data_IF_740794363116
#
_entry.id   IF_740794363116
#
_cell.length_a   1.000
_cell.length_b   1.000
_cell.length_c   1.000
_cell.angle_alpha   90.00
_cell.angle_beta   90.00
_cell.angle_gamma   90.00
#
_symmetry.space_group_name_H-M   'P 1'
#
loop_
_entity.id
_entity.type
_entity.pdbx_description
1 polymer ?
#
# COMPACT_ATOMS: atom_id res chain seq x y z
N UNK A 1 6.92 13.93 -4.98
CA UNK A 1 7.92 14.97 -4.17
C UNK A 1 9.22 14.65 -4.65
N UNK A 2 10.19 15.26 -4.48
CA UNK A 2 11.44 14.78 -4.31
C UNK A 2 11.86 14.60 -3.10
N UNK A 3 12.32 13.23 -3.21
CA UNK A 3 12.63 12.87 -1.82
C UNK A 3 13.71 13.78 -1.16
N UNK A 4 14.62 14.03 -1.76
CA UNK A 4 15.59 14.98 -1.05
C UNK A 4 14.85 16.17 -0.08
N UNK A 5 13.62 16.66 -1.25
CA UNK A 5 13.27 18.02 -0.68
C UNK A 5 12.39 17.72 0.68
N UNK A 6 11.78 17.22 0.70
CA UNK A 6 10.56 16.35 1.59
C UNK A 6 12.25 15.88 2.98
N UNK A 7 13.18 15.47 2.66
CA UNK A 7 14.10 14.73 3.88
C UNK A 7 15.12 16.47 4.40
N UNK A 8 14.73 17.42 3.31
CA UNK A 8 15.72 18.96 3.71
C UNK A 8 14.45 19.43 4.43
N UNK A 9 13.17 19.50 4.41
CA UNK A 9 12.20 19.71 5.53
C UNK A 9 12.20 19.38 6.64
N UNK A 10 12.17 17.79 6.37
CA UNK A 10 11.52 17.10 8.06
C UNK A 10 12.75 16.83 8.84
N UNK A 11 14.61 16.93 8.07
CA UNK A 11 15.43 16.78 9.03
C UNK A 11 15.68 17.86 9.84
N UNK A 12 15.05 19.05 9.94
CA UNK A 12 14.90 20.30 10.88
C UNK A 12 14.22 19.57 12.50
N UNK A 13 13.48 18.82 12.23
CA UNK A 13 12.54 18.48 13.22
C UNK A 13 12.99 17.16 14.34
N UNK A 14 13.89 15.98 13.51
CA UNK A 14 14.35 15.44 13.89
C UNK A 14 15.74 15.03 13.35
N UNK A 15 16.67 15.32 14.60
CA UNK A 15 18.29 15.21 13.68
C UNK A 15 18.24 13.64 13.32
N UNK A 16 19.08 13.02 12.84
CA UNK A 16 19.34 11.79 12.79
C UNK A 16 18.14 10.79 11.65
N UNK A 17 17.37 11.52 10.40
CA UNK A 17 16.82 11.40 10.33
C UNK A 17 17.23 10.31 8.48
N UNK A 18 16.83 9.35 8.14
CA UNK A 18 17.21 8.74 6.61
C UNK A 18 15.64 8.04 6.32
N UNK A 19 15.41 9.22 4.81
CA UNK A 19 14.37 8.90 3.97
C UNK A 19 14.79 7.32 3.51
N UNK A 20 13.53 6.53 3.55
CA UNK A 20 13.91 5.33 2.89
C UNK A 20 12.65 4.74 1.96
N UNK A 21 12.78 4.04 0.63
CA UNK A 21 11.77 3.78 -0.45
C UNK A 21 11.84 2.15 -0.17
N UNK A 22 10.67 1.38 -0.32
CA UNK A 22 10.45 -0.13 -0.59
C UNK A 22 10.10 -0.12 -2.18
N UNK A 23 10.47 -1.48 -2.48
CA UNK A 23 10.70 -1.52 -4.00
C UNK A 23 10.36 -2.46 -4.54
N UNK A 24 9.42 -3.56 -5.07
CA UNK A 24 8.77 -4.81 -5.34
C UNK A 24 9.73 -4.49 -6.81
N UNK A 25 9.80 -5.44 -7.71
CA UNK A 25 10.04 -6.25 -8.93
C UNK A 25 8.54 -6.43 -9.65
N UNK A 26 8.78 -7.11 -10.87
CA UNK A 26 7.74 -8.07 -11.16
C UNK A 26 7.15 -9.29 -10.28
N UNK A 27 5.92 -9.12 -9.76
CA UNK A 27 5.39 -9.75 -8.86
C UNK A 27 3.99 -10.07 -9.69
N UNK A 28 2.98 -11.29 -9.31
CA UNK A 28 1.92 -11.51 -9.36
C UNK A 28 0.98 -11.15 -9.03
N UNK A 29 0.80 -9.74 -9.21
CA UNK A 29 -0.46 -8.42 -8.56
C UNK A 29 -1.87 -9.26 -9.00
N UNK A 30 -2.62 -9.87 -9.40
CA UNK A 30 -3.60 -10.96 -9.66
C UNK A 30 -3.59 -11.66 -8.57
N UNK A 31 -2.53 -12.11 -8.27
CA UNK A 31 -2.89 -13.39 -6.63
C UNK A 31 -3.09 -12.44 -5.51
N UNK A 32 -4.36 -12.77 -4.55
CA UNK A 32 -4.43 -12.74 -3.40
C UNK A 32 -3.29 -12.75 -2.95
N UNK A 33 -2.72 -13.98 -2.74
CA UNK A 33 -1.58 -14.04 -1.36
C UNK A 33 -0.33 -13.10 -1.40
N UNK A 34 0.14 -13.07 -2.84
CA UNK A 34 0.79 -12.05 -3.27
C UNK A 34 0.96 -10.54 -3.03
N UNK A 35 -0.83 -10.10 -2.94
CA UNK A 35 -0.91 -8.98 -2.36
C UNK A 35 -1.30 -8.64 -1.05
N UNK A 36 -1.44 -9.76 -0.44
CA UNK A 36 -1.34 -9.38 1.20
C UNK A 36 0.24 -9.59 1.60
N UNK A 37 0.87 -10.68 1.13
CA UNK A 37 2.03 -10.55 1.12
C UNK A 37 3.10 -9.04 1.06
N UNK A 38 2.40 -8.79 -0.09
CA UNK A 38 3.17 -7.57 -0.12
C UNK A 38 2.91 -6.03 0.39
N UNK A 39 1.94 -6.33 1.30
CA UNK A 39 1.38 -5.37 2.35
C UNK A 39 2.11 -5.93 3.58
N UNK A 40 2.23 -6.99 4.08
CA UNK A 40 2.71 -7.75 5.25
C UNK A 40 4.20 -7.14 5.19
N UNK A 41 5.11 -7.30 4.37
CA UNK A 41 6.54 -7.05 4.19
C UNK A 41 6.07 -5.21 4.42
N UNK A 42 5.49 -4.58 3.77
CA UNK A 42 5.58 -3.28 4.25
C UNK A 42 5.16 -3.21 5.99
N UNK A 43 4.34 -3.23 6.19
CA UNK A 43 3.91 -3.72 7.29
C UNK A 43 5.23 -4.05 8.78
N UNK A 44 5.42 -4.71 8.29
CA UNK A 44 6.67 -5.43 8.69
C UNK A 44 8.06 -4.23 8.99
N UNK A 45 8.11 -3.68 8.16
CA UNK A 45 9.58 -2.97 8.00
C UNK A 45 9.01 -1.83 8.83
N UNK A 46 7.91 -0.88 8.41
CA UNK A 46 7.21 -0.24 9.53
C UNK A 46 7.14 -0.50 10.88
N UNK A 47 6.77 -1.91 11.53
CA UNK A 47 6.98 -2.43 12.81
C UNK A 47 8.12 -2.31 13.12
N UNK A 48 9.32 -2.05 12.99
CA UNK A 48 10.62 -1.89 13.01
C UNK A 48 10.74 -0.93 14.06
N UNK A 49 11.99 -0.63 15.53
CA UNK A 49 11.56 0.60 16.14
C UNK A 49 12.60 1.36 15.46
N UNK A 50 13.43 1.09 14.59
CA UNK A 50 14.03 2.52 13.78
C UNK A 50 12.99 3.04 12.61
N UNK A 51 11.63 2.79 11.95
CA UNK A 51 11.35 3.54 11.21
C UNK A 51 9.68 4.17 11.63
N UNK A 52 9.50 5.34 11.21
CA UNK A 52 8.74 5.86 11.94
C UNK A 52 7.36 5.09 11.13
N UNK A 53 6.17 5.54 11.97
CA UNK A 53 4.58 4.28 11.70
C UNK A 53 4.23 5.00 10.62
N UNK A 54 4.51 4.07 9.44
CA UNK A 54 3.20 4.99 8.74
C UNK A 54 2.29 3.78 8.26
N UNK A 55 0.75 4.57 8.28
CA UNK A 55 -0.59 3.64 8.20
C UNK A 55 -0.27 2.68 6.33
N UNK A 56 -1.20 1.84 7.07
CA UNK A 56 -0.75 0.85 5.63
C UNK A 56 -1.60 1.18 4.95
N UNK A 57 -2.88 2.25 4.70
CA UNK A 57 -3.28 2.86 3.65
C UNK A 57 -2.21 3.50 2.68
N UNK A 58 -1.10 3.95 2.89
CA UNK A 58 -0.05 5.03 2.51
C UNK A 58 0.29 3.58 1.49
N UNK A 59 0.62 2.51 1.02
CA UNK A 59 1.42 1.60 0.64
C UNK A 59 -0.08 1.69 -0.72
N UNK A 60 0.22 2.33 -2.00
CA UNK A 60 -0.54 1.91 -2.81
C UNK A 60 -1.78 0.74 -3.00
N UNK A 61 -1.15 -0.55 -3.05
CA UNK A 61 -1.94 -1.77 -3.20
C UNK A 61 -3.17 -1.82 -1.71
N UNK A 62 -2.43 -1.24 -0.76
CA UNK A 62 -3.54 -1.51 0.14
C UNK A 62 -4.64 -0.69 0.24
N UNK A 63 -4.06 0.30 -0.57
CA UNK A 63 -5.15 1.92 -0.65
C UNK A 63 -6.07 1.38 -1.73
N UNK A 64 -5.76 0.84 -3.09
CA UNK A 64 -6.21 0.48 -3.96
C UNK A 64 -6.96 -1.00 -3.47
N UNK A 65 -7.27 -1.69 -2.90
CA UNK A 65 -8.10 -2.60 -2.15
C UNK A 65 -8.87 -2.50 -1.28
N UNK A 66 -8.60 -1.14 -0.71
CA UNK A 66 -10.04 -0.89 -0.15
C UNK A 66 -10.83 0.22 -0.69
N UNK A 67 -10.27 1.05 -1.72
CA UNK A 67 -10.95 1.68 -3.01
C UNK A 67 -11.84 0.59 -3.74
N UNK A 68 -11.30 -0.52 -3.86
CA UNK A 68 -12.23 -1.43 -4.70
C UNK A 68 -13.43 -2.33 -3.22
N UNK A 69 -13.59 -2.16 -2.14
CA UNK A 69 -14.29 -2.47 -1.01
C UNK A 69 -15.40 -1.63 -1.10
N UNK A 70 -16.50 -2.34 -0.10
CA UNK A 70 -17.71 -1.46 -0.19
C UNK A 70 -17.44 -0.43 1.18
N UNK A 71 -16.09 -0.51 2.49
CA UNK A 71 -15.77 0.46 2.56
C UNK A 71 -14.68 1.60 1.96
N UNK A 72 -15.21 1.94 0.99
CA UNK A 72 -13.78 2.86 0.07
C UNK A 72 -14.14 4.54 0.35
N UNK A 73 -15.28 4.46 1.22
CA UNK A 73 -15.82 5.66 1.86
C UNK A 73 -14.93 5.90 2.91
N UNK A 74 -14.55 4.87 3.28
CA UNK A 74 -13.47 5.52 5.01
C UNK A 74 -12.39 6.07 4.62
N UNK A 75 -11.90 6.30 2.83
CA UNK A 75 -10.79 6.77 2.75
C UNK A 75 -10.91 7.75 1.44
N UNK A 76 -12.15 7.99 0.94
CA UNK A 76 -11.95 8.71 -0.03
C UNK A 76 -12.78 9.76 0.42
N UNK A 77 -13.02 11.20 0.54
CA UNK A 77 -13.89 12.22 1.18
C UNK A 77 -13.93 12.64 0.03
N UNK A 78 -14.99 12.34 -0.67
CA UNK A 78 -15.87 12.89 -1.58
C UNK A 78 -16.13 14.36 -2.01
N UNK A 79 -15.80 14.92 -2.99
CA UNK A 79 -16.21 16.73 -2.93
C UNK A 79 -17.72 16.76 -3.17
N UNK A 80 -18.64 16.17 -4.09
CA UNK A 80 -19.72 15.68 -4.00
C UNK A 80 -20.48 14.63 -3.40
N UNK A 81 -21.69 14.71 -3.43
CA UNK A 81 -22.40 13.02 -2.42
C UNK A 81 -22.89 12.60 -4.01
N UNK A 82 -23.04 13.16 -5.33
CA UNK A 82 -23.26 12.23 -6.70
C UNK A 82 -22.11 11.86 -7.06
N UNK A 83 -21.15 11.63 -7.47
CA UNK A 83 -19.50 11.45 -7.44
C UNK A 83 -19.36 10.05 -7.09
N UNK A 84 -19.79 9.04 -8.40
CA UNK A 84 -19.08 7.40 -8.01
C UNK A 84 -17.79 7.12 -7.78
N UNK A 85 -16.84 7.78 -7.00
CA UNK A 85 -15.78 7.52 -6.77
C UNK A 85 -15.24 6.34 -6.09
N UNK A 86 -15.72 5.19 -6.13
CA UNK A 86 -15.73 3.90 -5.32
C UNK A 86 -15.25 2.80 -6.99
N UNK A 87 -14.30 1.93 -6.55
CA UNK A 87 -14.07 0.70 -7.33
C UNK A 87 -15.36 -0.22 -7.57
N UNK A 88 -16.53 -0.28 -6.53
CA UNK A 88 -17.98 -0.66 -6.97
C UNK A 88 -18.84 0.01 -8.35
N UNK A 89 -18.56 1.40 -8.22
CA UNK A 89 -19.02 2.40 -9.08
C UNK A 89 -18.66 2.11 -10.72
N UNK A 90 -16.79 1.61 -10.92
CA UNK A 90 -16.52 1.15 -12.02
C UNK A 90 -16.71 0.16 -12.48
N UNK A 91 -17.79 -0.02 -13.56
CA UNK A 91 -17.84 -0.84 -14.76
C UNK A 91 -16.95 -1.47 -15.91
N UNK A 92 -16.87 -2.21 -15.58
CA UNK A 92 -15.55 -2.81 -16.90
C UNK A 92 -16.47 -3.69 -17.79
N UNK A 93 -17.04 -3.45 -18.67
CA UNK A 93 -17.74 -3.50 -19.95
C UNK A 93 -17.96 -4.72 -20.40
N UNK A 94 -16.41 -5.37 -20.76
CA UNK A 94 -16.02 -6.77 -21.49
C UNK A 94 -16.33 -8.08 -20.47
N UNK A 95 -15.82 -7.52 -19.19
CA UNK A 95 -16.22 -8.86 -18.39
C UNK A 95 -17.07 -8.67 -17.68
N UNK A 96 -18.38 -8.05 -17.55
CA UNK A 96 -19.98 -7.55 -17.08
C UNK A 96 -19.69 -7.06 -15.99
N UNK A 97 -18.81 -6.48 -15.53
CA UNK A 97 -18.71 -6.69 -14.00
C UNK A 97 -17.94 -5.28 -12.97
N UNK A 98 -18.37 -4.88 -12.08
CA UNK A 98 -17.39 -3.94 -10.92
C UNK A 98 -16.12 -3.63 -10.54
N UNK A 99 -15.47 -2.76 -10.81
CA UNK A 99 -14.20 -3.17 -9.83
C UNK A 99 -14.05 -3.30 -8.36
N UNK A 100 -14.62 -4.80 -8.10
CA UNK A 100 -14.84 -5.12 -6.61
C UNK A 100 -13.72 -5.93 -5.84
N UNK A 101 -13.26 -6.00 -4.66
CA UNK A 101 -12.73 -6.29 -4.02
C UNK A 101 -13.47 -7.58 -3.15
N UNK A 102 -12.96 -8.54 -3.46
CA UNK A 102 -13.60 -9.76 -2.20
C UNK A 102 -12.89 -9.61 -0.66
N UNK A 103 -13.50 -10.28 0.10
CA UNK A 103 -12.84 -10.17 1.65
C UNK A 103 -12.25 -11.94 1.60
N UNK A 104 -10.99 -11.92 2.46
CA UNK A 104 -10.38 -13.04 2.62
C UNK A 104 -10.00 -13.33 4.35
N UNK A 105 -10.22 -14.45 4.46
CA UNK A 105 -9.61 -14.46 6.13
C UNK A 105 -7.68 -14.26 6.45
N UNK A 106 -7.28 -13.80 7.08
CA UNK A 106 -6.37 -13.02 7.47
C UNK A 106 -5.34 -13.53 8.09
N UNK A 107 -5.09 -14.43 7.00
CA UNK A 107 -3.85 -15.40 7.04
C UNK A 107 -2.50 -15.17 7.39
N UNK A 108 -1.87 -14.02 6.96
CA UNK A 108 -0.66 -13.27 6.84
C UNK A 108 -0.81 -12.18 8.62
N UNK A 109 -1.78 -12.09 9.20
CA UNK A 109 -1.36 -11.55 10.04
C UNK A 109 -1.59 -9.49 10.19
N UNK A 110 -1.96 -9.51 8.90
CA UNK A 110 -2.06 -7.93 8.68
C UNK A 110 -3.03 -7.03 9.62
N UNK A 111 -2.37 -5.86 10.00
CA UNK A 111 -3.03 -4.97 10.85
C UNK A 111 -4.31 -4.55 10.72
N UNK A 112 -4.92 -4.52 11.84
CA UNK A 112 -6.34 -4.22 11.34
C UNK A 112 -6.70 -2.71 11.49
N UNK A 113 -7.50 -2.18 10.89
CA UNK A 113 -7.98 -0.81 10.69
C UNK A 113 -8.54 -0.46 12.23
N UNK A 114 -8.25 0.47 12.94
CA UNK A 114 -8.63 1.04 14.02
C UNK A 114 -9.49 2.20 13.72
N UNK A 115 -10.91 1.25 14.03
CA UNK A 115 -12.05 1.93 14.13
C UNK A 115 -12.30 3.07 15.88
N UNK A 116 -12.17 3.99 15.09
CA UNK A 116 -12.72 4.81 16.69
C UNK A 116 -14.52 5.26 16.34
N UNK A 117 -14.74 5.29 17.97
CA UNK A 117 -15.92 6.12 18.18
C UNK A 117 -15.81 7.50 18.14
N UNK A 118 -16.31 8.38 17.38
CA UNK A 118 -16.32 9.83 16.81
C UNK A 118 -16.40 10.50 18.54
N UNK A 119 -16.96 9.60 19.39
CA UNK A 119 -16.68 10.06 20.89
C UNK A 119 -15.36 9.72 21.98
N UNK A 120 -14.62 8.58 21.45
CA UNK A 120 -13.46 8.67 22.03
C UNK A 120 -12.55 9.40 22.31
N UNK A 121 -11.87 9.90 23.44
CA UNK A 121 -10.65 10.81 23.68
C UNK A 121 -9.44 10.55 23.43
N UNK A 122 -9.55 9.49 22.99
CA UNK A 122 -8.37 9.04 22.44
C UNK A 122 -8.42 9.53 21.22
N UNK A 123 -7.23 9.94 20.86
CA UNK A 123 -6.33 10.21 19.47
C UNK A 123 -5.97 9.36 18.86
N UNK A 124 -5.93 8.66 18.06
CA UNK A 124 -5.25 7.55 17.39
C UNK A 124 -4.43 8.09 16.09
N UNK A 125 -3.08 8.58 16.26
CA UNK A 125 -2.04 8.79 15.06
C UNK A 125 -2.18 8.59 13.72
N UNK A 126 -2.64 7.18 13.81
CA UNK A 126 -2.27 6.07 12.96
C UNK A 126 -3.83 5.57 12.76
N UNK A 127 -4.23 5.13 11.44
CA UNK A 127 -5.66 4.59 11.21
C UNK A 127 -5.15 2.76 11.44
N UNK A 128 -4.27 2.27 11.40
CA UNK A 128 -3.22 1.17 11.11
C UNK A 128 -3.47 0.33 10.10
N UNK A 129 -4.38 -0.89 9.95
CA UNK A 129 -4.57 -1.98 8.27
C UNK A 129 -5.54 -1.66 7.24
N UNK A 130 -5.45 -2.65 6.79
CA UNK A 130 -6.54 -2.45 6.06
C UNK A 130 -7.64 -3.46 6.10
N UNK A 131 -7.44 -4.91 7.13
CA UNK A 131 -8.05 -5.53 7.95
C UNK A 131 -8.99 -5.51 8.52
N UNK A 132 -10.41 -6.19 8.72
CA UNK A 132 -11.54 -6.17 9.40
C UNK A 132 -12.25 -7.29 10.58
N UNK A 133 -12.30 -6.51 11.37
CA UNK A 133 -13.30 -7.80 12.24
C UNK A 133 -14.51 -8.26 11.80
N UNK A 134 -14.69 -9.16 11.64
CA UNK A 134 -16.50 -9.75 11.24
C UNK A 134 -17.45 -9.06 11.26
N UNK A 135 -17.39 -8.44 12.68
CA UNK A 135 -18.32 -7.29 13.28
C UNK A 135 -18.16 -5.65 12.93
N UNK A 136 -17.10 -5.34 12.12
CA UNK A 136 -17.23 -4.26 11.99
C UNK A 136 -16.97 -4.34 10.01
N UNK A 137 -17.41 -5.36 9.36
CA UNK A 137 -17.71 -5.59 7.73
C UNK A 137 -19.42 -5.01 7.68
N UNK A 138 -19.00 -5.06 6.40
CA UNK A 138 -20.14 -4.32 5.53
C UNK A 138 -21.13 -5.85 5.39
N UNK A 139 -22.63 -5.16 6.34
CA UNK A 139 -22.94 -7.08 6.40
C UNK A 139 -23.53 -7.57 4.74
N UNK A 140 -23.51 -7.22 3.40
CA UNK A 140 -23.63 -7.60 2.38
C UNK A 140 -22.66 -7.95 1.71
N UNK A 141 -21.39 -7.95 2.13
CA UNK A 141 -19.39 -8.31 2.07
C UNK A 141 -19.82 -9.85 2.81
N UNK A 142 -20.36 -9.74 4.17
CA UNK A 142 -20.46 -10.96 5.10
C UNK A 142 -21.50 -11.87 4.00
N UNK A 143 -22.61 -11.47 3.72
CA UNK A 143 -23.66 -12.24 2.70
C UNK A 143 -22.78 -12.87 1.09
N UNK A 144 -22.34 -11.73 0.87
CA UNK A 144 -21.23 -12.06 -0.06
C UNK A 144 -19.91 -13.03 -0.10
N UNK A 145 -19.79 -13.31 1.33
CA UNK A 145 -19.01 -14.50 1.10
C UNK A 145 -19.85 -15.49 1.89
N UNK A 146 -21.11 -15.91 2.35
CA UNK A 146 -22.07 -16.80 2.41
C UNK A 146 -22.07 -16.86 3.77
N UNK A 147 -21.55 -16.14 4.91
CA UNK A 147 -21.96 -16.03 6.41
C UNK A 147 -23.58 -15.31 6.39
N UNK A 148 -24.22 -15.96 7.01
CA UNK A 148 -24.96 -15.87 7.08
C UNK A 148 -25.27 -15.14 8.57
N UNK A 149 -24.78 -15.16 9.49
CA UNK A 149 -24.79 -15.09 11.02
C UNK A 149 -23.46 -14.42 11.26
N UNK A 150 -23.60 -13.19 11.10
CA UNK A 150 -22.75 -11.93 11.55
C UNK A 150 -21.85 -12.23 12.99
N UNK A 151 -22.67 -12.88 14.36
CA UNK A 151 -22.16 -13.17 15.17
C UNK A 151 -21.26 -14.23 15.34
N UNK A 152 -21.07 -14.89 14.42
CA UNK A 152 -20.54 -16.08 14.27
C UNK A 152 -19.02 -15.77 14.12
N UNK A 153 -18.73 -14.72 13.21
CA UNK A 153 -17.15 -14.31 12.96
C UNK A 153 -17.37 -13.36 13.37
N UNK A 154 -17.58 -12.59 14.81
CA UNK A 154 -17.53 -11.47 15.38
C UNK A 154 -16.18 -10.81 15.29
N UNK A 155 -15.18 -11.75 15.62
CA UNK A 155 -13.98 -12.15 15.93
C UNK A 155 -12.62 -12.08 14.95
N UNK A 156 -13.16 -12.46 14.14
CA UNK A 156 -12.24 -13.25 12.73
C UNK A 156 -12.05 -12.18 12.01
N UNK A 157 -10.95 -11.72 11.60
CA UNK A 157 -10.87 -10.77 10.60
C UNK A 157 -9.53 -11.28 9.17
N UNK A 158 -10.86 -10.65 8.31
CA UNK A 158 -10.62 -10.36 6.76
C UNK A 158 -9.60 -9.02 6.37
N UNK A 159 -9.32 -9.70 5.24
CA UNK A 159 -8.89 -8.33 4.13
C UNK A 159 -9.12 -8.13 2.75
N UNK A 160 -9.55 -7.43 2.27
CA UNK A 160 -9.51 -6.86 0.82
C UNK A 160 -8.75 -7.18 0.08
N UNK A 161 -9.08 -8.42 -1.07
CA UNK A 161 -8.36 -8.64 -2.15
C UNK A 161 -8.80 -8.58 -3.56
N UNK A 162 -7.90 -8.90 -4.51
CA UNK A 162 -8.73 -8.89 -6.11
C UNK A 162 -7.93 -10.33 -6.10
N UNK A 163 -9.43 -11.09 -6.72
CA UNK A 163 -9.24 -12.56 -7.14
C UNK A 163 -10.14 -12.39 -8.69
N UNK A 164 -9.42 -13.55 -9.29
CA UNK A 164 -10.18 -13.75 -10.42
C UNK A 164 -10.73 -12.70 -11.44
N UNK A 165 -10.05 -11.74 -11.58
CA UNK A 165 -10.05 -10.86 -12.51
C UNK A 165 -9.16 -10.74 -13.43
N UNK A 166 -9.25 -10.42 -14.76
CA UNK A 166 -8.52 -10.57 -16.36
C UNK A 166 -7.63 -9.84 -16.07
N UNK A 167 -6.31 -9.69 -16.75
CA UNK A 167 -5.10 -8.58 -16.63
C UNK A 167 -5.75 -7.05 -17.13
N UNK A 168 -6.81 -7.56 -18.15
CA UNK A 168 -7.92 -6.28 -18.86
C UNK A 168 -8.81 -5.64 -17.66
N UNK A 169 -8.85 -6.38 -17.22
CA UNK A 169 -10.12 -5.75 -15.81
C UNK A 169 -9.09 -5.28 -14.99
N UNK A 170 -7.86 -6.09 -14.52
CA UNK A 170 -6.91 -5.14 -13.77
C UNK A 170 -6.63 -3.58 -14.10
N UNK A 171 -6.08 -3.76 -15.29
CA UNK A 171 -5.58 -2.57 -15.85
C UNK A 171 -6.58 -1.21 -16.21
N UNK A 172 -7.89 -2.22 -16.10
CA UNK A 172 -8.74 -0.63 -16.40
C UNK A 172 -8.91 -0.47 -15.13
N UNK A 173 -9.20 -1.05 -13.93
CA UNK A 173 -9.67 -0.60 -12.04
C UNK A 173 -8.44 -0.05 -12.13
N UNK A 174 -7.58 -0.54 -11.84
CA UNK A 174 -6.03 0.11 -11.72
C UNK A 174 -5.76 1.73 -12.48
N UNK A 175 -6.43 2.09 -13.65
CA UNK A 175 -6.09 3.08 -14.60
C UNK A 175 -7.53 3.95 -13.77
N UNK A 176 -8.54 3.66 -13.54
CA UNK A 176 -9.62 4.25 -13.10
C UNK A 176 -9.43 4.49 -11.24
N UNK A 177 -8.47 3.91 -10.53
CA UNK A 177 -8.15 4.31 -9.37
C UNK A 177 -7.09 5.64 -9.44
N UNK A 178 -6.15 4.79 -10.33
CA UNK A 178 -5.13 6.35 -10.49
C UNK A 178 -5.58 7.62 -10.95
N UNK A 179 -6.94 7.67 -11.83
CA UNK A 179 -7.27 8.57 -12.19
C UNK A 179 -8.13 9.83 -10.74
N UNK A 180 -8.39 9.05 -10.03
CA UNK A 180 -9.22 9.17 -9.25
C UNK A 180 -8.04 9.90 -7.62
N UNK A 181 -7.06 9.34 -8.03
CA UNK A 181 -5.75 9.85 -7.12
C UNK A 181 -5.01 10.91 -7.30
N UNK A 182 -5.00 11.09 -8.61
CA UNK A 182 -4.49 12.63 -9.30
C UNK A 182 -2.90 12.25 -10.28
N UNK A 183 -3.28 10.55 -10.37
CA UNK A 183 -2.30 9.76 -10.86
C UNK A 183 -1.10 9.59 -9.56
N UNK A 184 -1.67 10.26 -8.56
CA UNK A 184 -0.16 9.78 -7.41
C UNK A 184 -0.15 8.38 -6.32
N UNK A 185 -1.30 7.86 -6.61
CA UNK A 185 -1.48 6.83 -6.13
C UNK A 185 -0.67 5.44 -7.04
N UNK A 186 0.08 4.68 -6.48
CA UNK A 186 1.01 3.68 -7.20
C UNK A 186 2.01 4.46 -7.59
N UNK A 187 3.24 4.06 -7.44
CA UNK A 187 4.61 4.61 -7.74
C UNK A 187 5.04 3.86 -8.76
N UNK A 188 4.57 3.46 -9.84
CA UNK A 188 5.26 2.51 -11.04
C UNK A 188 6.15 3.37 -12.17
N UNK A 189 7.11 2.12 -11.63
CA UNK A 189 8.19 2.55 -12.90
C UNK A 189 7.91 2.14 -14.08
N UNK A 190 8.63 2.72 -15.09
CA UNK A 190 8.64 1.79 -16.23
C UNK A 190 9.99 1.94 -16.41
N UNK A 191 11.00 0.94 -16.94
CA UNK A 191 12.18 0.90 -17.23
C UNK A 191 11.97 1.46 -18.61
N UNK A 192 12.57 2.49 -18.56
CA UNK A 192 13.32 3.32 -19.65
C UNK A 192 14.51 2.53 -20.33
N UNK A 193 14.56 1.91 -21.63
CA UNK A 193 15.70 1.40 -22.19
C UNK A 193 16.85 2.00 -22.57
N UNK A 194 16.12 3.40 -23.17
CA UNK A 194 17.01 4.49 -23.40
C UNK A 194 17.56 5.63 -22.34
N UNK A 195 17.35 4.98 -21.17
CA UNK A 195 17.80 6.45 -20.36
C UNK A 195 19.14 7.10 -20.42
N UNK A 196 18.71 8.53 -21.07
CA UNK A 196 20.04 9.29 -21.35
C UNK A 196 20.98 9.89 -20.07
N UNK A 197 21.68 9.78 -19.64
CA UNK A 197 22.77 9.93 -18.33
C UNK A 197 22.54 11.77 -18.02
N UNK A 198 21.84 12.43 -18.65
CA UNK A 198 21.88 13.59 -18.61
C UNK A 198 19.83 14.12 -18.20
N UNK A 199 19.18 12.41 -18.30
CA UNK A 199 17.85 12.97 -17.56
C UNK A 199 18.06 12.24 -16.55
N UNK A 200 18.42 13.08 -14.99
CA UNK A 200 17.79 12.96 -13.94
C UNK A 200 16.41 12.47 -13.59
N UNK A 201 15.35 11.81 -14.63
CA UNK A 201 14.39 11.64 -14.35
C UNK A 201 13.58 10.65 -13.40
N UNK A 202 14.54 10.69 -11.85
CA UNK A 202 13.79 10.02 -10.77
C UNK A 202 11.97 10.94 -10.48
N UNK A 203 12.01 11.21 -10.86
CA UNK A 203 10.63 12.20 -11.36
C UNK A 203 10.00 11.80 -12.74
N UNK A 204 8.95 10.74 -12.44
CA UNK A 204 8.63 10.26 -13.75
C UNK A 204 7.45 11.03 -14.58
N UNK A 205 7.33 11.99 -15.70
CA UNK A 205 6.68 12.53 -16.39
C UNK A 205 5.20 11.84 -16.17
N UNK A 206 4.41 12.67 -16.01
CA UNK A 206 2.83 12.27 -16.20
C UNK A 206 2.64 10.88 -16.80
N UNK A 207 2.71 9.68 -16.06
CA UNK A 207 2.41 8.55 -17.17
C UNK A 207 1.03 7.89 -16.66
N UNK A 208 0.19 8.81 -17.79
CA UNK A 208 -1.09 8.25 -17.84
C UNK A 208 -1.28 6.67 -18.59
N UNK A 209 -0.08 6.10 -19.29
CA UNK A 209 -0.33 4.87 -19.41
C UNK A 209 0.10 4.00 -18.36
N UNK A 210 -0.57 2.70 -18.27
CA UNK A 210 -0.50 1.50 -17.26
C UNK A 210 0.26 0.85 -18.37
N UNK A 211 1.37 0.00 -17.92
CA UNK A 211 2.19 -1.23 -18.71
C UNK A 211 1.81 -2.36 -18.05
N UNK A 212 1.15 -3.10 -18.59
CA UNK A 212 0.79 -4.32 -17.79
C UNK A 212 1.32 -5.59 -18.23
N UNK A 213 1.98 -6.82 -17.10
CA UNK A 213 2.30 -6.45 -15.90
C UNK A 213 2.77 -5.22 -15.11
N UNK A 214 2.62 -5.29 -14.35
CA UNK A 214 4.00 -4.07 -13.74
C UNK A 214 5.43 -4.05 -13.51
N UNK A 215 6.12 -3.63 -13.87
CA UNK A 215 7.34 -4.40 -14.23
C UNK A 215 8.12 -3.90 -12.95
N UNK A 216 7.86 -3.22 -12.00
CA UNK A 216 8.39 -2.42 -11.21
C UNK A 216 7.21 -1.45 -10.21
N UNK A 217 7.03 -1.57 -8.89
CA UNK A 217 6.33 -1.15 -8.39
C UNK A 217 7.04 -0.72 -6.74
N UNK A 218 6.58 0.83 -6.37
CA UNK A 218 7.42 1.37 -5.27
C UNK A 218 5.91 1.81 -4.24
N UNK A 219 6.79 1.65 -2.45
CA UNK A 219 5.79 2.23 -1.59
C UNK A 219 5.95 3.50 -1.59
N UNK A 220 5.60 4.19 -0.48
CA UNK A 220 5.14 5.55 0.16
C UNK A 220 6.92 5.57 0.80
N UNK A 221 7.39 6.92 0.62
CA UNK A 221 8.36 7.39 1.21
C UNK A 221 8.12 6.85 3.17
N UNK A 222 9.13 6.28 3.33
CA UNK A 222 9.60 5.98 4.74
C UNK A 222 10.64 7.05 5.49
N UNK A 223 10.61 7.12 7.21
CA UNK A 223 11.84 7.77 7.50
C UNK A 223 12.39 7.16 8.61
N UNK A 224 13.43 6.18 8.63
CA UNK A 224 14.22 6.29 9.80
C UNK A 224 14.30 7.45 10.54
N UNK A 225 14.22 6.83 12.32
CA UNK A 225 14.63 7.77 13.37
C UNK A 225 16.07 7.36 13.89
N UNK A 226 16.43 8.18 14.81
CA UNK A 226 17.13 7.83 15.90
C UNK A 226 18.59 7.19 15.20
N UNK A 227 18.81 7.23 14.43
CA UNK A 227 20.37 6.98 13.91
C UNK A 227 21.70 7.66 14.14
N UNK A 228 21.85 7.38 15.51
CA UNK A 228 22.95 8.73 15.92
C UNK A 228 24.22 7.78 15.83
N UNK A 229 24.34 6.96 15.36
CA UNK A 229 25.60 6.19 14.87
C UNK A 229 25.81 5.27 13.68
N UNK A 230 26.78 4.44 13.42
CA UNK A 230 27.25 4.08 12.75
C UNK A 230 26.54 2.31 12.65
N UNK A 231 26.40 2.37 13.77
CA UNK A 231 26.00 0.65 14.59
C UNK A 231 24.19 0.48 14.82
N UNK A 232 23.47 1.69 14.70
CA UNK A 232 22.36 1.59 14.64
C UNK A 232 21.80 1.84 13.56
N UNK A 233 22.60 2.15 12.61
CA UNK A 233 22.02 2.49 11.29
C UNK A 233 22.38 1.06 10.33
N UNK A 234 23.49 0.35 10.70
CA UNK A 234 23.58 -0.74 10.26
C UNK A 234 22.48 -2.14 10.93
N UNK A 235 21.83 -1.92 12.01
CA UNK A 235 21.22 -2.57 12.90
C UNK A 235 19.76 -2.45 12.26
N UNK A 236 19.45 -0.88 11.85
CA UNK A 236 18.10 -0.85 11.48
C UNK A 236 18.17 -1.54 9.70
N UNK A 237 19.05 -1.26 8.89
CA UNK A 237 19.48 -2.14 7.70
C UNK A 237 19.03 -3.82 7.55
N UNK A 238 19.50 -4.26 8.97
CA UNK A 238 19.40 -6.13 9.37
C UNK A 238 18.49 -6.24 9.20
N UNK A 239 17.71 -5.50 10.03
CA UNK A 239 16.69 -5.33 10.62
C UNK A 239 15.58 -5.57 9.55
N UNK A 240 15.34 -4.51 8.70
CA UNK A 240 14.34 -4.22 7.53
C UNK A 240 14.90 -5.21 6.27
N UNK A 241 15.86 -5.43 6.09
CA UNK A 241 16.41 -6.26 5.48
C UNK A 241 15.71 -7.66 4.99
N UNK A 242 15.69 -8.53 6.30
CA UNK A 242 15.08 -9.32 6.67
C UNK A 242 13.48 -10.04 6.19
N UNK A 243 12.94 -8.77 6.45
CA UNK A 243 11.60 -8.64 5.96
C UNK A 243 11.69 -8.11 4.38
N UNK A 244 12.28 -8.19 3.68
CA UNK A 244 12.69 -7.41 2.23
C UNK A 244 13.82 -8.37 0.91
N UNK A 245 14.97 -8.11 1.68
CA UNK A 245 16.13 -8.86 0.80
C UNK A 245 15.93 -10.28 1.08
N UNK A 246 15.38 -10.97 2.58
CA UNK A 246 15.69 -12.40 2.63
C UNK A 246 14.55 -13.25 2.45
N UNK A 247 13.13 -12.56 2.23
CA UNK A 247 12.10 -13.16 1.86
C UNK A 247 12.06 -13.77 0.67
N UNK A 248 11.85 -15.05 1.13
CA UNK A 248 11.79 -16.15 -0.34
C UNK A 248 10.41 -16.01 -0.76
N UNK A 249 9.66 -15.51 -0.53
CA UNK A 249 8.22 -15.72 -1.32
C UNK A 249 7.63 -14.22 -2.10
N UNK A 250 7.78 -13.49 -1.57
CA UNK A 250 8.45 -12.12 -2.25
C UNK A 250 9.40 -10.59 -2.34
N UNK A 251 10.41 -10.90 -3.49
CA UNK A 251 11.38 -10.07 -3.69
C UNK A 251 11.00 -9.02 -3.68
N UNK A 252 11.35 -8.06 -2.84
CA UNK A 252 11.79 -6.44 -2.41
C UNK A 252 12.75 -6.15 -2.35
N UNK A 253 13.02 -4.82 -2.20
CA UNK A 253 14.48 -4.10 -1.74
C UNK A 253 13.79 -2.63 -1.64
N UNK A 254 15.20 -2.34 -0.94
CA UNK A 254 15.28 -0.90 -0.08
C UNK A 254 15.96 0.01 -0.46
N UNK A 255 15.47 0.91 -0.54
CA UNK A 255 16.20 2.12 -1.28
C UNK A 255 16.63 3.34 -0.40
N UNK A 256 17.43 4.35 -0.66
CA UNK A 256 17.36 5.69 0.00
C UNK A 256 18.91 5.57 0.56
N UNK A 257 19.22 6.88 1.33
CA UNK A 257 20.56 7.41 1.74
C UNK A 257 21.49 6.59 2.52
N UNK A 258 20.53 5.93 2.86
CA UNK A 258 20.99 5.22 4.14
C UNK A 258 22.14 3.41 3.40
N UNK A 259 20.89 3.01 2.69
CA UNK A 259 21.49 1.93 1.79
C UNK A 259 22.28 2.26 0.48
N UNK A 260 22.04 3.41 -0.11
CA UNK A 260 23.03 3.67 -1.02
C UNK A 260 24.76 3.98 -0.88
N UNK A 261 24.67 4.58 0.48
CA UNK A 261 26.27 5.15 0.97
C UNK A 261 26.67 3.64 1.61
N UNK A 262 25.91 2.72 2.58
CA UNK A 262 26.50 1.91 3.50
C UNK A 262 26.63 0.54 2.46
N UNK A 263 25.83 0.16 1.30
CA UNK A 263 26.50 -0.92 0.55
C UNK A 263 27.21 -0.87 -0.93
N UNK A 264 27.96 0.48 -0.49
CA UNK A 264 29.01 0.45 -1.71
C UNK A 264 30.51 -0.38 -1.38
#
# INVERSE_FOLDING_TARGET
SNQANTWATTRTEALASWSMGMNWGNIEYTDPDTQMKMIKQFESVVETPHVAEVDTKQLWMANFLIWNSRMCLDNFDRSEFAELECGRDQFHNETQSSCEATWVPNQFGLRQKIIVNPTDEMCYPNEGGICRSGSSMHPADLEDMGILDPDSVRDEVYCPVVSDWTDEKWQFCLTQWRAKTGFSGGRFLLDDPQGSETDCTGVYEKDEALTWPIPFSSGPTMYSFDMFSHEETLVMMDETRTFCDDDPDLQCWLTGIAFDYWTQ
#
